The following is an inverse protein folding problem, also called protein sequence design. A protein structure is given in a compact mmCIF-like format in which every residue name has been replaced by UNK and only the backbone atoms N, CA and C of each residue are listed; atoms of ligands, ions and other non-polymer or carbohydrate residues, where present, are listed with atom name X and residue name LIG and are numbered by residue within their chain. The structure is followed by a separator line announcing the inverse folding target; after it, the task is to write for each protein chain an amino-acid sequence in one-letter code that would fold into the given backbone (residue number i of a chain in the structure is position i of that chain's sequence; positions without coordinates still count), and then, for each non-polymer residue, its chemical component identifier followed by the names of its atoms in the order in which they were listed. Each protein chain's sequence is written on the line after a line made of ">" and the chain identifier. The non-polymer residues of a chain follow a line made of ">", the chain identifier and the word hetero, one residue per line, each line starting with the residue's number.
data_IF_946096169450
#
_entry.id   IF_946096169450
#
_cell.length_a   1.000
_cell.length_b   1.000
_cell.length_c   1.000
_cell.angle_alpha   90.00
_cell.angle_beta   90.00
_cell.angle_gamma   90.00
#
_symmetry.space_group_name_H-M   'P 1'
#
loop_
_entity.id
_entity.type
_entity.pdbx_description
1 polymer ?
#
# COMPACT_ATOMS: atom_id res chain seq x y z
N UNK A 1 -5.13 -8.33 10.46
CA UNK A 1 -5.38 -6.99 10.53
C UNK A 1 -6.19 -6.34 9.37
N UNK A 2 -7.13 -6.28 9.24
CA UNK A 2 -8.13 -5.68 8.41
C UNK A 2 -7.96 -3.61 8.66
N UNK A 3 -8.63 -2.87 7.80
CA UNK A 3 -8.50 -1.76 8.37
C UNK A 3 -9.31 -0.92 9.62
N UNK A 4 -10.25 -1.69 10.05
CA UNK A 4 -11.05 -1.88 10.63
C UNK A 4 -10.49 -1.99 12.11
N UNK A 5 -9.79 -3.10 11.64
CA UNK A 5 -9.12 -3.97 13.15
C UNK A 5 -7.87 -3.06 13.64
N UNK A 6 -7.22 -2.08 12.82
CA UNK A 6 -6.17 -1.03 12.70
C UNK A 6 -7.03 0.19 13.41
N UNK A 7 -8.27 0.37 13.05
CA UNK A 7 -8.61 1.33 13.59
C UNK A 7 -9.47 1.43 15.00
N UNK A 8 -9.50 0.51 15.11
CA UNK A 8 -10.05 -0.16 16.69
C UNK A 8 -9.10 -0.23 17.74
N UNK A 9 -7.59 -1.04 17.28
CA UNK A 9 -6.38 -1.06 18.15
C UNK A 9 -6.01 0.50 18.53
N UNK A 10 -6.18 0.98 17.67
CA UNK A 10 -5.72 2.62 17.78
C UNK A 10 -6.45 3.34 18.64
N UNK A 11 -7.48 3.33 18.16
CA UNK A 11 -8.56 3.93 19.50
C UNK A 11 -8.54 3.61 20.68
N UNK A 12 -8.15 2.25 20.60
CA UNK A 12 -8.30 1.10 22.24
C UNK A 12 -6.43 2.16 23.22
N UNK A 13 -5.70 2.09 22.25
CA UNK A 13 -4.58 2.92 22.48
C UNK A 13 -4.17 4.15 22.69
N UNK A 14 -4.85 4.90 22.46
CA UNK A 14 -5.34 6.19 22.77
C UNK A 14 -6.69 6.75 22.67
N UNK A 15 -6.85 6.63 24.43
CA UNK A 15 -7.82 6.87 24.94
C UNK A 15 -8.15 8.42 25.27
N UNK A 16 -7.63 9.28 24.56
CA UNK A 16 -7.67 11.27 25.21
C UNK A 16 -8.18 11.01 23.29
N UNK A 17 -8.18 10.43 22.83
CA UNK A 17 -8.30 10.67 20.95
C UNK A 17 -9.91 9.88 20.62
N UNK A 18 -10.64 10.82 20.30
CA UNK A 18 -12.10 10.30 20.00
C UNK A 18 -11.94 9.74 18.64
N UNK A 19 -12.89 8.07 19.00
CA UNK A 19 -12.64 6.77 18.07
C UNK A 19 -12.72 7.50 16.71
N UNK A 20 -13.86 8.59 16.56
CA UNK A 20 -14.28 9.03 15.16
C UNK A 20 -13.25 9.53 14.74
N UNK A 21 -12.40 10.64 15.14
CA UNK A 21 -10.98 11.46 14.64
C UNK A 21 -10.16 10.24 14.58
N UNK A 22 -9.53 9.06 14.58
CA UNK A 22 -9.02 7.88 14.69
C UNK A 22 -9.81 7.58 13.30
N UNK A 23 -10.75 6.73 13.45
CA UNK A 23 -11.08 6.47 11.94
C UNK A 23 -11.36 7.13 10.82
N UNK A 24 -11.46 8.81 10.85
CA UNK A 24 -11.08 9.58 9.89
C UNK A 24 -9.80 9.84 9.45
N UNK A 25 -8.88 10.18 10.20
CA UNK A 25 -7.40 10.45 10.38
C UNK A 25 -6.88 8.70 9.73
N UNK A 26 -7.31 7.90 9.95
CA UNK A 26 -6.71 6.50 9.33
C UNK A 26 -7.42 6.41 7.97
N UNK A 27 -8.51 6.94 7.80
CA UNK A 27 -9.14 6.91 6.29
C UNK A 27 -8.58 7.94 5.50
N UNK A 28 -8.08 8.82 6.27
CA UNK A 28 -7.79 10.07 5.17
C UNK A 28 -5.85 9.88 5.13
N UNK A 29 -5.34 9.29 5.78
CA UNK A 29 -3.99 8.77 5.62
C UNK A 29 -3.76 7.58 4.32
N UNK A 30 -4.66 6.62 4.33
CA UNK A 30 -4.35 5.96 3.73
C UNK A 30 -5.42 6.21 2.06
N UNK A 31 -6.03 7.81 1.84
CA UNK A 31 -6.42 8.17 0.75
C UNK A 31 -5.36 9.21 0.53
N UNK A 32 -4.85 9.71 0.92
CA UNK A 32 -3.41 10.69 0.67
C UNK A 32 -2.06 9.76 -0.21
N UNK A 33 -2.29 8.33 0.64
CA UNK A 33 -1.14 7.95 0.13
C UNK A 33 -1.62 7.28 -1.23
N UNK A 34 -2.95 6.72 -1.30
CA UNK A 34 -3.15 6.54 -3.04
C UNK A 34 -3.25 7.53 -4.22
N UNK A 35 -3.52 8.81 -3.38
CA UNK A 35 -3.26 9.81 -4.30
C UNK A 35 -2.12 10.67 -4.74
N UNK A 36 -1.14 10.29 -3.87
CA UNK A 36 0.32 10.60 -3.59
C UNK A 36 0.51 9.90 -4.97
N UNK A 37 0.25 8.41 -5.02
CA UNK A 37 1.06 7.54 -6.05
C UNK A 37 -0.22 7.38 -7.54
N UNK A 38 -1.12 8.31 -7.17
CA UNK A 38 -2.09 8.39 -8.56
C UNK A 38 -0.92 9.43 -9.71
N UNK A 39 -0.61 10.22 -8.62
CA UNK A 39 0.12 11.54 -9.42
C UNK A 39 1.35 11.15 -9.75
N UNK A 40 1.94 10.01 -9.37
CA UNK A 40 3.04 9.54 -10.04
C UNK A 40 4.23 9.81 -9.21
N UNK A 41 4.01 10.18 -7.66
CA UNK A 41 4.92 10.39 -6.74
C UNK A 41 5.29 9.31 -5.95
N UNK A 42 6.46 9.68 -5.00
CA UNK A 42 6.99 7.90 -4.18
C UNK A 42 6.44 8.59 -2.77
N UNK A 43 6.37 7.52 -1.54
CA UNK A 43 6.07 7.43 -0.63
C UNK A 43 7.37 7.11 -0.15
N UNK A 44 7.66 8.13 1.15
CA UNK A 44 9.14 7.57 2.06
C UNK A 44 8.85 7.48 3.00
N UNK A 45 8.39 6.34 4.18
CA UNK A 45 8.40 6.39 5.23
C UNK A 45 9.62 5.51 5.88
N UNK A 46 10.71 6.30 6.56
CA UNK A 46 12.04 5.49 7.25
C UNK A 46 11.35 4.93 7.91
N UNK A 47 11.99 3.12 8.31
CA UNK A 47 11.57 2.85 9.45
C UNK A 47 10.37 1.70 8.83
N UNK A 48 9.50 2.15 8.27
CA UNK A 48 8.95 1.71 7.45
C UNK A 48 8.85 0.81 6.30
N UNK A 49 8.80 1.71 5.21
CA UNK A 49 9.55 1.55 3.96
C UNK A 49 9.11 2.10 2.65
N UNK A 50 9.06 2.33 1.50
CA UNK A 50 8.88 3.13 0.58
C UNK A 50 8.16 2.87 -0.61
N UNK A 51 6.91 3.31 -0.66
CA UNK A 51 6.40 2.82 -2.43
C UNK A 51 6.49 4.24 -3.77
N UNK A 52 6.69 2.75 -4.46
CA UNK A 52 7.06 3.37 -6.29
C UNK A 52 6.70 3.10 -7.06
N UNK A 53 6.32 3.75 -7.89
CA UNK A 53 5.83 3.39 -9.47
C UNK A 53 6.78 2.77 -10.36
N UNK A 54 6.42 1.22 -10.76
CA UNK A 54 7.28 0.31 -11.73
C UNK A 54 6.42 0.31 -12.57
N UNK A 55 6.83 0.79 -14.07
CA UNK A 55 6.86 0.55 -15.26
C UNK A 55 6.75 -0.73 -15.98
N UNK A 56 5.84 -0.94 -16.78
CA UNK A 56 5.47 -2.10 -17.20
C UNK A 56 5.04 -1.75 -18.86
N UNK A 57 6.07 -2.08 -19.66
CA UNK A 57 5.67 -2.37 -20.74
C UNK A 57 4.68 -2.53 -21.58
N UNK A 58 3.85 -2.49 -22.78
CA UNK A 58 2.73 -2.94 -23.63
C UNK A 58 3.60 -4.41 -24.25
N UNK A 59 2.68 -5.29 -23.77
CA UNK A 59 2.66 -6.95 -24.82
C UNK A 59 1.35 -7.29 -24.72
N UNK A 60 1.91 -8.32 -25.76
CA UNK A 60 1.22 -9.46 -25.69
C UNK A 60 0.80 -10.41 -24.62
N UNK A 61 -0.34 -10.18 -23.80
CA UNK A 61 -1.18 -11.09 -22.22
C UNK A 61 -2.16 -12.42 -23.19
N UNK A 62 -2.61 -13.22 -22.08
CA UNK A 62 -3.26 -14.26 -22.76
C UNK A 62 -4.65 -14.47 -21.93
N UNK A 63 -5.94 -14.84 -22.11
CA UNK A 63 -6.74 -14.30 -21.11
C UNK A 63 -6.71 -15.84 -20.58
N UNK A 64 -6.69 -15.77 -18.97
CA UNK A 64 -5.87 -17.32 -18.33
C UNK A 64 -7.05 -18.11 -18.40
N UNK A 65 -8.39 -17.79 -18.63
CA UNK A 65 -9.31 -19.07 -18.67
C UNK A 65 -9.46 -19.86 -20.14
N UNK A 66 -9.38 -18.88 -21.51
CA UNK A 66 -9.59 -19.43 -22.45
C UNK A 66 -8.33 -19.43 -23.22
N UNK A 67 -7.23 -18.53 -23.46
CA UNK A 67 -5.49 -18.87 -23.99
C UNK A 67 -5.74 -17.86 -25.04
N UNK A 68 -6.62 -17.31 -25.04
CA UNK A 68 -7.02 -15.91 -26.70
C UNK A 68 -5.80 -15.16 -25.99
N UNK A 69 -5.34 -14.68 -27.10
CA UNK A 69 -4.10 -13.31 -27.15
C UNK A 69 -5.48 -11.90 -26.76
N UNK A 70 -4.37 -10.98 -25.77
CA UNK A 70 -5.06 -10.03 -25.60
C UNK A 70 -3.68 -8.95 -25.73
N UNK A 71 -4.05 -7.55 -25.98
CA UNK A 71 -3.04 -6.75 -26.25
C UNK A 71 -3.15 -5.90 -25.03
N UNK A 72 -1.83 -5.73 -24.43
CA UNK A 72 -1.94 -5.09 -22.75
C UNK A 72 -1.12 -3.85 -23.08
N UNK A 73 -1.77 -2.51 -23.01
CA UNK A 73 -1.35 -0.93 -23.19
C UNK A 73 0.00 -1.27 -21.57
N UNK A 74 1.28 -0.03 -21.96
CA UNK A 74 1.85 0.02 -21.03
C UNK A 74 1.12 0.51 -20.09
N UNK A 75 1.63 0.29 -18.61
CA UNK A 75 1.25 0.64 -17.58
C UNK A 75 2.41 1.14 -16.43
N UNK A 76 1.96 1.71 -15.62
CA UNK A 76 2.83 1.87 -14.11
C UNK A 76 2.10 1.09 -13.09
N UNK A 77 2.55 0.46 -12.02
CA UNK A 77 2.03 -0.59 -11.05
C UNK A 77 2.81 -0.20 -9.40
N UNK A 78 2.11 0.47 -8.55
CA UNK A 78 2.65 0.23 -6.91
C UNK A 78 3.90 -0.91 -6.80
N UNK A 79 4.95 -0.72 -6.48
CA UNK A 79 5.29 -1.33 -5.81
C UNK A 79 6.40 -0.60 -4.43
N UNK A 80 6.40 -1.50 -3.14
CA UNK A 80 6.40 -1.53 -1.85
C UNK A 80 7.37 -2.16 -1.77
N UNK A 81 8.75 -1.21 -0.80
CA UNK A 81 9.88 -1.62 -0.77
C UNK A 81 9.95 -1.72 0.93
N UNK A 82 10.17 -2.84 1.70
CA UNK A 82 9.79 -2.96 3.31
C UNK A 82 11.56 -1.95 3.89
N UNK A 83 11.23 -1.11 4.49
CA UNK A 83 12.41 -0.76 5.53
C UNK A 83 12.85 -1.82 6.05
N UNK A 84 14.28 -1.03 6.75
CA UNK A 84 15.54 -2.00 7.40
C UNK A 84 14.54 -2.75 8.64
N UNK A 85 14.21 -1.43 9.52
CA UNK A 85 13.27 -2.02 10.75
C UNK A 85 12.16 -2.92 10.45
N UNK A 86 11.14 -2.39 9.23
CA UNK A 86 9.88 -3.88 9.10
C UNK A 86 10.86 -5.07 8.71
N UNK A 87 11.71 -5.02 8.10
CA UNK A 87 11.91 -6.02 7.49
C UNK A 87 12.56 -7.01 8.82
N UNK A 88 13.78 -6.27 9.73
CA UNK A 88 14.30 -7.28 10.77
C UNK A 88 13.12 -7.81 11.58
N UNK A 89 12.03 -6.72 11.95
CA UNK A 89 11.00 -6.92 12.83
C UNK A 89 10.16 -7.98 12.31
N UNK A 90 9.95 -8.60 10.94
CA UNK A 90 9.22 -9.10 10.45
C UNK A 90 9.82 -10.58 10.29
N UNK A 91 11.50 -10.45 10.09
CA UNK A 91 12.18 -12.05 9.54
C UNK A 91 12.11 -12.55 11.41
N UNK A 92 11.69 -13.50 11.01
CA UNK A 92 11.76 -14.70 12.78
C UNK A 92 12.92 -15.76 12.70
N UNK A 93 13.36 -15.88 11.21
CA UNK A 93 14.53 -16.57 11.00
C UNK A 93 15.93 -15.96 11.15
N UNK A 94 16.44 -16.37 11.98
CA UNK A 94 18.34 -15.28 11.80
C UNK A 94 19.15 -16.40 11.06
#
# INVERSE_FOLDING_TARGET
>A
MTKSELIERLATQQSHIPAKAVEDAVKEMLEHMASTLAQGERIEIRGFGSFSLHYRAPRTGRNPKTGDKVELEGKYVPHFKPGKELRDRANIYG
#
